data_IF_867284557338
#
_entry.id   IF_867284557338
#
_cell.length_a   1.000
_cell.length_b   1.000
_cell.length_c   1.000
_cell.angle_alpha   90.00
_cell.angle_beta   90.00
_cell.angle_gamma   90.00
#
_symmetry.space_group_name_H-M   'P 1'
#
loop_
_entity.id
_entity.type
_entity.pdbx_description
1 polymer ?
#
# COMPACT_ATOMS: atom_id res chain seq x y z
N UNK A 1 6.57 -6.53 -16.18
CA UNK A 1 5.25 -6.15 -15.50
C UNK A 1 5.51 -5.18 -14.46
N UNK A 2 5.70 -4.38 -14.17
CA UNK A 2 5.64 -2.92 -13.60
C UNK A 2 4.79 -2.98 -12.05
N UNK A 3 5.02 -3.21 -11.06
CA UNK A 3 4.46 -2.92 -9.95
C UNK A 3 4.47 -1.06 -9.97
N UNK A 4 3.43 -0.20 -9.75
CA UNK A 4 3.75 0.80 -9.95
C UNK A 4 3.46 1.49 -8.57
N UNK A 5 4.03 1.95 -7.93
CA UNK A 5 4.23 2.87 -6.71
C UNK A 5 3.00 4.08 -6.50
N UNK A 6 1.96 3.56 -6.47
CA UNK A 6 0.81 4.96 -6.49
C UNK A 6 1.09 6.19 -4.85
N UNK A 7 1.15 5.83 -3.61
CA UNK A 7 1.31 6.75 -2.80
C UNK A 7 2.22 5.89 -1.35
N UNK A 8 2.77 6.58 -0.56
CA UNK A 8 3.45 6.25 0.42
C UNK A 8 2.51 7.48 1.52
N UNK A 9 2.55 6.90 2.74
CA UNK A 9 2.01 7.31 4.04
C UNK A 9 2.96 7.27 5.06
N UNK A 10 3.54 7.88 5.39
CA UNK A 10 4.12 8.47 6.49
C UNK A 10 3.95 8.81 7.49
N UNK A 11 3.81 8.07 8.97
CA UNK A 11 3.67 8.45 10.01
C UNK A 11 4.86 8.34 11.34
N UNK A 12 4.41 7.71 12.24
CA UNK A 12 5.22 7.84 13.57
C UNK A 12 5.62 6.55 13.98
N UNK A 13 5.14 5.58 13.36
CA UNK A 13 6.35 4.40 13.24
C UNK A 13 6.95 4.57 11.91
N UNK A 14 6.89 5.05 11.04
CA UNK A 14 7.36 4.59 9.69
C UNK A 14 6.44 4.87 8.46
N UNK A 15 6.90 4.63 7.19
CA UNK A 15 6.59 4.42 6.14
C UNK A 15 5.84 3.20 5.31
N UNK A 16 4.63 3.41 5.13
CA UNK A 16 3.81 2.37 4.01
C UNK A 16 3.45 3.00 2.93
N UNK A 17 4.04 1.72 1.95
CA UNK A 17 4.06 2.36 0.54
C UNK A 17 3.01 1.32 -0.15
N UNK A 18 2.11 2.30 -0.93
CA UNK A 18 1.19 1.19 -1.66
C UNK A 18 1.32 1.32 -3.14
N UNK A 19 1.28 0.24 -3.49
CA UNK A 19 2.00 -0.50 -4.52
C UNK A 19 0.76 -1.43 -5.80
N UNK A 20 0.17 -0.43 -6.87
CA UNK A 20 -0.60 -1.09 -7.75
C UNK A 20 0.23 -2.54 -8.29
N UNK A 21 -0.24 -3.50 -8.15
CA UNK A 21 0.10 -4.92 -9.10
C UNK A 21 -0.98 -5.14 -10.49
N UNK A 22 -0.32 -4.83 -11.46
CA UNK A 22 -0.92 -4.57 -12.41
C UNK A 22 -0.52 -5.99 -13.21
N UNK A 23 -1.57 -7.03 -13.63
CA UNK A 23 -0.84 -8.08 -14.19
C UNK A 23 -1.93 -7.86 -15.67
N UNK A 24 -1.41 -8.42 -17.20
CA UNK A 24 -1.70 -8.30 -18.21
C UNK A 24 -2.62 -6.87 -18.70
N UNK A 25 -2.22 -5.78 -18.06
CA UNK A 25 -2.92 -4.54 -18.29
C UNK A 25 -3.79 -4.22 -17.41
N UNK A 26 -4.51 -5.28 -16.80
CA UNK A 26 -5.47 -4.46 -15.51
C UNK A 26 -4.94 -4.64 -14.50
N UNK A 27 -5.60 -3.22 -13.37
CA UNK A 27 -4.99 -3.73 -11.93
C UNK A 27 -5.69 -5.10 -11.36
N UNK A 28 -4.82 -5.82 -10.88
CA UNK A 28 -4.58 -6.83 -9.98
C UNK A 28 -5.43 -6.79 -8.48
N UNK A 29 -4.33 -5.94 -7.85
CA UNK A 29 -4.26 -5.93 -6.13
C UNK A 29 -3.44 -4.50 -6.20
N UNK A 30 -3.76 -4.18 -4.77
CA UNK A 30 -2.86 -3.23 -4.28
C UNK A 30 -1.78 -3.87 -2.98
N UNK A 31 -0.88 -3.40 -2.90
CA UNK A 31 0.48 -4.16 -1.58
C UNK A 31 0.38 -3.07 -0.99
N UNK A 32 0.49 -3.14 0.15
CA UNK A 32 1.04 -2.07 1.34
C UNK A 32 2.32 -2.55 1.59
N UNK A 33 3.34 -2.26 1.48
CA UNK A 33 4.33 -2.36 1.50
C UNK A 33 5.32 -1.32 3.03
N UNK A 34 5.28 -2.28 4.86
CA UNK A 34 5.73 -1.59 5.36
C UNK A 34 6.11 -2.30 6.36
N UNK A 35 7.91 -2.04 6.92
CA UNK A 35 8.38 -2.20 7.49
C UNK A 35 9.13 -3.65 6.57
N UNK A 36 9.34 -3.91 5.34
CA UNK A 36 9.35 -5.26 5.24
C UNK A 36 8.33 -5.91 4.68
N UNK A 37 7.33 -5.73 5.52
CA UNK A 37 5.89 -6.30 5.00
C UNK A 37 5.26 -6.15 4.17
N UNK A 38 4.66 -6.75 3.36
CA UNK A 38 4.08 -7.43 2.46
C UNK A 38 2.31 -7.59 2.76
N UNK A 39 1.54 -6.52 2.63
CA UNK A 39 -0.16 -6.46 2.51
C UNK A 39 -0.76 -6.78 1.66
N UNK A 40 -1.73 -7.87 1.36
CA UNK A 40 -2.38 -7.37 -0.44
C UNK A 40 -3.77 -6.90 0.13
N UNK A 41 -4.25 -6.08 -0.73
CA UNK A 41 -5.06 -5.08 -0.23
C UNK A 41 -6.43 -5.71 -1.91
N UNK A 42 -7.61 -5.41 -1.59
CA UNK A 42 -8.08 -5.86 -2.81
C UNK A 42 -8.88 -4.40 -3.54
N UNK A 43 -8.92 -3.23 -2.58
CA UNK A 43 -8.83 -1.89 -3.39
C UNK A 43 -7.87 -0.83 -2.82
N UNK A 44 -8.05 0.26 -3.48
CA UNK A 44 -6.75 1.29 -2.98
C UNK A 44 -7.06 2.03 -1.41
N UNK A 45 -8.34 1.85 -1.35
CA UNK A 45 -9.37 2.86 0.15
C UNK A 45 -9.09 1.64 1.25
N UNK A 46 -8.83 0.34 1.46
CA UNK A 46 -8.34 -0.16 2.30
C UNK A 46 -6.87 -0.24 2.03
N UNK A 47 -5.75 -0.07 0.86
CA UNK A 47 -4.98 -0.44 1.25
C UNK A 47 -4.06 1.30 1.84
N UNK A 48 -5.12 2.45 1.42
CA UNK A 48 -4.55 3.50 2.51
C UNK A 48 -5.37 3.92 4.21
N UNK A 49 -6.47 2.79 4.22
CA UNK A 49 -6.46 2.75 5.96
C UNK A 49 -5.57 1.87 6.51
N UNK A 50 -4.86 0.52 5.94
CA UNK A 50 -4.21 -0.42 6.35
C UNK A 50 -2.76 0.79 6.41
N UNK A 51 -2.18 1.10 5.57
CA UNK A 51 -1.43 1.80 5.55
C UNK A 51 -0.85 3.39 6.39
N UNK A 52 -2.01 3.83 6.80
CA UNK A 52 -2.02 4.50 8.02
C UNK A 52 -2.11 3.95 9.56
N UNK A 53 -2.52 2.94 9.30
CA UNK A 53 -2.60 2.27 10.58
C UNK A 53 -1.55 1.49 11.20
N UNK A 54 -0.49 1.11 9.78
CA UNK A 54 0.62 0.78 10.27
C UNK A 54 2.04 1.51 10.18
N UNK A 55 1.37 2.96 9.19
CA UNK A 55 2.34 3.91 9.61
C UNK A 55 1.97 4.78 10.89
N UNK A 56 1.26 4.67 11.65
CA UNK A 56 0.78 5.48 12.95
C UNK A 56 0.26 6.61 12.77
N UNK A 57 -0.86 7.05 11.87
CA UNK A 57 -1.22 8.20 11.16
C UNK A 57 -2.39 7.84 12.19
N UNK A 58 -2.74 8.61 12.83
CA UNK A 58 -4.33 8.37 13.82
C UNK A 58 -5.25 8.56 12.54
N UNK A 59 -5.87 7.71 12.26
CA UNK A 59 -6.98 8.23 11.43
C UNK A 59 -8.33 8.67 12.78
#
# INVERSE_FOLDING_TARGET
MADEQVAVVEGPKGKAEIIEVWADGRLVEYQVRFDGNVEKCSNIGEAYIEAGVKAGVKT
#
